data_IF_929729703193
#
_entry.id   IF_929729703193
#
_cell.length_a   1.000
_cell.length_b   1.000
_cell.length_c   1.000
_cell.angle_alpha   90.00
_cell.angle_beta   90.00
_cell.angle_gamma   90.00
#
_symmetry.space_group_name_H-M   'P 1'
#
loop_
_entity.id
_entity.type
_entity.pdbx_description
1 polymer ?
#
# COMPACT_ATOMS: atom_id res chain seq x y z
N UNK A 1 53.37 53.02 35.04
CA UNK A 1 53.00 52.85 33.84
C UNK A 1 53.57 51.56 33.09
N UNK A 2 53.28 50.79 32.11
CA UNK A 2 51.58 50.69 31.52
C UNK A 2 50.83 49.52 31.46
N UNK A 3 49.71 49.54 31.38
CA UNK A 3 48.73 48.43 31.40
C UNK A 3 48.75 48.15 29.84
N UNK A 4 48.63 46.78 29.72
CA UNK A 4 48.54 46.39 28.16
C UNK A 4 47.23 45.14 28.28
N UNK A 5 46.06 45.55 27.99
CA UNK A 5 45.23 44.47 28.06
C UNK A 5 45.44 43.52 26.77
N UNK A 6 45.31 42.54 26.73
CA UNK A 6 44.77 41.37 25.78
C UNK A 6 44.12 40.61 25.83
N UNK A 7 43.04 40.71 25.69
CA UNK A 7 41.26 40.43 24.84
C UNK A 7 41.72 38.68 25.13
N UNK A 8 40.69 37.71 25.34
CA UNK A 8 41.08 36.37 25.22
C UNK A 8 40.82 35.93 23.80
N UNK A 9 41.56 35.34 22.84
CA UNK A 9 40.92 34.53 21.48
C UNK A 9 40.31 33.08 21.89
N UNK A 10 38.93 33.10 22.28
CA UNK A 10 38.02 32.25 21.87
C UNK A 10 38.11 31.15 20.73
N UNK A 11 39.14 29.78 21.04
CA UNK A 11 39.17 29.03 19.92
C UNK A 11 38.05 28.30 19.86
N UNK A 12 37.25 28.39 18.79
CA UNK A 12 35.88 27.31 18.82
C UNK A 12 36.61 26.15 17.51
N UNK A 13 37.18 25.11 18.72
CA UNK A 13 36.95 24.01 17.73
C UNK A 13 35.82 23.16 17.12
N UNK A 14 35.79 23.58 16.08
CA UNK A 14 34.63 22.29 15.21
C UNK A 14 35.64 20.74 15.23
N UNK A 15 34.42 20.26 15.96
CA UNK A 15 34.48 18.87 15.91
C UNK A 15 33.56 18.59 14.39
N UNK A 16 34.72 18.33 13.63
CA UNK A 16 34.40 17.71 12.42
C UNK A 16 34.32 16.49 12.73
N UNK A 17 32.82 15.50 13.05
CA UNK A 17 32.75 14.06 13.39
C UNK A 17 32.83 13.57 11.61
N UNK A 18 33.75 13.22 11.51
CA UNK A 18 33.91 12.70 10.04
C UNK A 18 34.03 11.18 10.41
N UNK A 19 31.90 10.11 10.64
CA UNK A 19 31.44 9.68 10.19
C UNK A 19 32.04 8.07 9.66
N UNK A 20 33.45 7.63 10.45
CA UNK A 20 34.34 6.29 9.22
C UNK A 20 33.10 5.61 9.13
N UNK A 21 32.62 5.25 7.90
CA UNK A 21 31.83 4.48 7.18
C UNK A 21 32.54 3.40 7.17
N UNK A 22 31.53 2.16 7.55
CA UNK A 22 32.41 0.78 7.80
C UNK A 22 33.02 0.74 6.18
N UNK A 23 34.58 0.05 6.33
CA UNK A 23 35.07 -0.51 5.13
C UNK A 23 34.03 -1.46 4.35
N UNK A 24 34.19 -1.36 2.90
CA UNK A 24 33.28 -2.44 2.39
C UNK A 24 32.05 -2.37 1.58
N UNK A 25 31.32 -1.30 2.20
CA UNK A 25 30.12 -0.82 1.32
C UNK A 25 30.45 0.25 -0.18
N UNK A 26 29.81 -0.36 -1.05
CA UNK A 26 29.98 0.33 -2.39
C UNK A 26 29.58 1.67 -2.27
N UNK A 27 29.44 2.81 -2.79
CA UNK A 27 29.39 3.79 -2.44
C UNK A 27 27.86 3.36 -2.74
N UNK A 28 26.98 3.80 -2.40
CA UNK A 28 25.59 3.98 -2.59
C UNK A 28 25.12 4.88 -3.82
N UNK A 29 24.72 4.51 -4.99
CA UNK A 29 24.68 5.41 -5.97
C UNK A 29 23.56 6.68 -5.31
N UNK A 30 24.31 7.95 -6.00
CA UNK A 30 23.50 9.12 -5.18
C UNK A 30 22.58 9.31 -5.80
N UNK A 31 21.42 9.48 -5.26
CA UNK A 31 19.93 9.64 -5.58
C UNK A 31 19.80 10.96 -7.10
N UNK A 32 19.30 10.32 -7.85
CA UNK A 32 18.47 10.41 -8.99
C UNK A 32 18.00 12.30 -8.76
N UNK A 33 17.46 12.84 -9.67
CA UNK A 33 17.22 14.00 -9.52
C UNK A 33 15.52 13.96 -9.01
N UNK A 34 14.98 12.76 -10.16
CA UNK A 34 13.66 12.40 -10.03
C UNK A 34 13.85 12.07 -8.29
N UNK A 35 14.25 10.92 -8.05
CA UNK A 35 13.94 10.56 -6.46
C UNK A 35 14.45 10.99 -4.99
N UNK A 36 14.77 12.54 -5.74
CA UNK A 36 15.07 13.55 -5.14
C UNK A 36 13.63 14.30 -5.03
N UNK A 37 12.90 14.82 -5.74
CA UNK A 37 11.87 15.13 -5.87
C UNK A 37 10.83 14.47 -5.32
N UNK A 38 10.63 13.19 -5.73
CA UNK A 38 9.66 12.56 -4.98
C UNK A 38 9.95 12.49 -3.69
N UNK A 39 10.84 12.39 -3.12
CA UNK A 39 11.54 12.29 -1.43
C UNK A 39 11.10 13.78 -1.18
N UNK A 40 10.68 14.83 -1.81
CA UNK A 40 10.46 16.12 -1.36
C UNK A 40 8.85 16.15 -1.34
N UNK A 41 8.07 15.77 -2.24
CA UNK A 41 6.63 15.51 -2.02
C UNK A 41 6.55 14.22 -1.16
N UNK A 42 6.58 13.56 -0.70
CA UNK A 42 7.02 12.50 0.35
C UNK A 42 7.02 13.40 1.72
N UNK A 43 7.90 14.77 1.71
CA UNK A 43 7.65 14.88 2.76
C UNK A 43 6.90 16.03 3.17
N UNK A 44 6.11 16.37 2.76
CA UNK A 44 5.03 17.42 2.18
C UNK A 44 3.70 16.63 2.29
N UNK A 45 3.46 15.35 2.70
CA UNK A 45 2.46 14.63 3.28
C UNK A 45 2.28 14.26 4.00
N UNK A 46 0.65 14.38 4.75
CA UNK A 46 0.20 14.11 6.25
C UNK A 46 0.46 12.89 7.06
N UNK A 47 0.93 12.12 7.99
CA UNK A 47 0.97 11.08 8.53
C UNK A 47 0.01 9.69 8.02
N UNK A 48 -1.15 10.29 7.78
CA UNK A 48 -2.25 9.22 7.39
C UNK A 48 -1.92 8.99 6.07
N UNK A 49 -1.55 9.71 5.12
CA UNK A 49 -1.58 9.41 3.99
C UNK A 49 -0.06 8.54 3.37
N UNK A 50 0.90 9.33 4.80
CA UNK A 50 2.23 8.53 4.41
C UNK A 50 1.93 6.69 4.90
N UNK A 51 1.10 6.43 6.29
CA UNK A 51 0.41 5.36 6.00
C UNK A 51 -0.08 4.77 5.06
N UNK A 52 -1.45 5.50 4.77
CA UNK A 52 -1.91 4.56 3.24
C UNK A 52 -0.91 4.25 2.25
N UNK A 53 0.18 5.42 2.22
CA UNK A 53 1.32 4.84 0.98
C UNK A 53 2.44 4.03 1.35
N UNK A 54 2.32 3.41 2.30
CA UNK A 54 3.85 2.35 3.12
C UNK A 54 2.45 1.07 3.00
N UNK A 55 1.57 1.11 3.37
CA UNK A 55 0.56 -0.13 3.22
C UNK A 55 0.25 -0.24 1.49
N UNK A 56 0.44 0.57 0.54
CA UNK A 56 0.22 0.69 -0.60
C UNK A 56 1.60 -0.16 -1.42
N UNK A 57 2.75 0.41 -1.02
CA UNK A 57 4.33 0.24 -1.48
C UNK A 57 4.09 -1.20 -0.75
N UNK A 58 4.21 -1.89 0.37
CA UNK A 58 4.29 -3.38 1.09
C UNK A 58 3.30 -3.92 0.02
N UNK A 59 1.99 -3.42 -0.35
CA UNK A 59 1.10 -4.55 -1.24
C UNK A 59 2.33 -4.99 -2.92
N UNK A 60 2.32 -3.51 -3.71
CA UNK A 60 3.03 -4.06 -4.69
C UNK A 60 4.36 -4.71 -4.76
N UNK A 61 4.69 -4.67 -3.60
CA UNK A 61 6.04 -5.71 -3.22
C UNK A 61 6.15 -6.95 -3.57
N UNK A 62 4.16 -7.31 -2.94
CA UNK A 62 4.20 -8.69 -2.53
C UNK A 62 3.44 -8.67 -4.20
N UNK A 63 3.58 -8.12 -5.09
CA UNK A 63 2.76 -8.46 -6.48
C UNK A 63 3.70 -9.18 -7.03
N UNK A 64 3.34 -10.08 -7.61
CA UNK A 64 4.06 -11.29 -9.13
C UNK A 64 4.11 -9.80 -10.20
N UNK A 65 5.34 -9.91 -10.60
CA UNK A 65 5.77 -9.53 -12.13
C UNK A 65 4.51 -9.25 -12.67
N UNK A 66 3.91 -9.82 -13.12
CA UNK A 66 2.71 -9.83 -13.71
C UNK A 66 1.61 -8.94 -13.06
N UNK A 67 1.17 -9.53 -11.92
CA UNK A 67 0.35 -8.67 -11.24
C UNK A 67 0.67 -6.85 -11.41
N UNK A 68 1.94 -6.81 -10.91
CA UNK A 68 2.23 -5.00 -11.44
C UNK A 68 2.44 -4.63 -12.45
N UNK A 69 2.18 -5.55 -13.85
CA UNK A 69 1.85 -5.05 -14.99
C UNK A 69 0.70 -4.31 -15.10
N UNK A 70 -0.18 -5.31 -14.85
CA UNK A 70 -1.81 -5.34 -15.02
C UNK A 70 -2.44 -4.34 -13.51
N UNK A 71 -1.49 -4.03 -12.62
CA UNK A 71 -1.90 -2.54 -11.75
C UNK A 71 -1.26 -1.00 -12.54
N UNK A 72 -0.08 -1.55 -12.75
CA UNK A 72 0.23 -0.20 -13.97
C UNK A 72 -0.69 0.00 -14.92
N UNK A 73 -0.94 -0.53 -15.76
CA UNK A 73 -2.21 -0.43 -16.68
C UNK A 73 -3.12 0.13 -16.35
N UNK A 74 -3.60 -0.31 -15.06
CA UNK A 74 -4.98 0.30 -14.44
C UNK A 74 -4.74 1.56 -13.99
N UNK A 75 -3.65 2.11 -13.45
CA UNK A 75 -3.01 3.43 -13.22
C UNK A 75 -2.78 4.30 -14.42
N UNK A 76 -2.50 3.73 -15.31
CA UNK A 76 -2.27 4.32 -16.46
C UNK A 76 -3.54 4.87 -17.20
N UNK A 77 -4.31 3.81 -17.00
CA UNK A 77 -6.42 4.15 -18.15
C UNK A 77 -6.65 4.94 -16.58
N UNK A 78 -6.74 5.45 -15.48
CA UNK A 78 -6.92 5.55 -14.80
C UNK A 78 -6.48 7.77 -14.54
N UNK A 79 -5.09 7.80 -15.32
CA UNK A 79 -5.12 8.97 -15.18
C UNK A 79 -5.96 9.69 -16.33
N UNK A 80 -5.89 8.98 -17.67
CA UNK A 80 -6.37 9.30 -18.66
C UNK A 80 -7.63 9.86 -18.66
N UNK A 81 -8.13 8.81 -17.58
CA UNK A 81 -9.83 8.62 -17.93
C UNK A 81 -10.69 9.89 -17.13
N UNK A 82 -11.69 10.05 -17.58
CA UNK A 82 -12.97 10.96 -17.12
C UNK A 82 -13.15 10.90 -15.85
N UNK A 83 -13.54 11.77 -14.86
CA UNK A 83 -14.06 11.38 -13.71
C UNK A 83 -15.05 10.18 -13.24
N UNK A 84 -15.77 9.98 -14.21
CA UNK A 84 -16.99 9.03 -14.44
C UNK A 84 -15.78 7.54 -14.56
N UNK A 85 -15.56 7.30 -15.68
CA UNK A 85 -14.92 6.30 -15.76
C UNK A 85 -13.42 6.00 -14.75
N UNK A 86 -12.85 7.18 -13.97
CA UNK A 86 -11.64 6.62 -12.90
C UNK A 86 -12.74 6.35 -11.57
N UNK A 87 -13.89 6.36 -11.72
CA UNK A 87 -14.57 5.73 -10.34
C UNK A 87 -14.89 4.01 -10.71
N UNK A 88 -15.37 3.97 -12.19
CA UNK A 88 -15.19 2.22 -12.68
C UNK A 88 -13.77 2.16 -12.22
N UNK A 89 -12.75 2.16 -13.33
CA UNK A 89 -11.51 1.80 -12.74
C UNK A 89 -11.23 1.67 -11.24
N UNK A 90 -11.29 2.38 -10.07
CA UNK A 90 -11.14 2.04 -8.96
C UNK A 90 -11.86 0.70 -8.56
N UNK A 91 -13.33 0.98 -8.96
CA UNK A 91 -14.23 -0.16 -8.76
C UNK A 91 -13.56 -1.28 -8.89
N UNK A 92 -12.99 -1.62 -10.43
CA UNK A 92 -12.50 -2.98 -11.09
C UNK A 92 -11.58 -3.26 -10.24
N UNK A 93 -10.43 -1.82 -9.84
CA UNK A 93 -9.45 -2.73 -9.29
C UNK A 93 -9.47 -3.29 -8.12
N UNK A 94 -10.74 -2.53 -7.19
CA UNK A 94 -11.22 -2.97 -5.56
C UNK A 94 -11.58 -4.50 -5.73
N UNK A 95 -12.63 -4.60 -6.62
CA UNK A 95 -12.96 -5.95 -6.96
C UNK A 95 -11.92 -7.17 -7.37
N UNK A 96 -11.03 -6.48 -8.51
CA UNK A 96 -10.09 -7.62 -8.41
C UNK A 96 -9.03 -7.82 -7.17
N UNK A 97 -8.73 -6.87 -6.65
CA UNK A 97 -8.16 -7.53 -5.14
C UNK A 97 -9.11 -8.47 -4.17
N UNK A 98 -10.09 -8.41 -4.28
CA UNK A 98 -11.48 -9.15 -3.38
C UNK A 98 -11.63 -10.69 -4.37
N UNK A 99 -11.35 -10.70 -5.56
CA UNK A 99 -11.59 -11.63 -6.07
C UNK A 99 -11.29 -13.22 -5.72
N UNK A 100 -9.82 -13.24 -5.18
CA UNK A 100 -9.68 -14.16 -4.67
C UNK A 100 -10.13 -14.74 -3.52
N UNK A 101 -10.31 -13.44 -2.85
CA UNK A 101 -10.70 -14.04 -1.29
C UNK A 101 -12.77 -14.29 -2.01
N UNK A 102 -12.92 -14.39 -2.92
CA UNK A 102 -14.39 -14.54 -2.87
C UNK A 102 -15.06 -15.70 -3.41
N UNK A 103 -13.40 -16.01 -4.05
CA UNK A 103 -13.68 -17.42 -4.97
C UNK A 103 -13.28 -18.53 -3.71
N UNK A 104 -12.46 -18.06 -2.31
CA UNK A 104 -11.74 -18.67 -1.28
C UNK A 104 -13.42 -19.09 -0.61
N UNK A 105 -13.92 -18.44 -0.31
CA UNK A 105 -15.13 -17.98 0.17
C UNK A 105 -15.95 -18.70 -0.46
N UNK A 106 -16.24 -18.96 -1.72
CA UNK A 106 -16.91 -19.70 -2.26
C UNK A 106 -16.60 -21.38 -2.04
N UNK A 107 -15.65 -21.87 -1.99
CA UNK A 107 -14.97 -22.90 -1.73
C UNK A 107 -15.12 -23.02 -0.64
N UNK A 108 -14.65 -22.57 0.42
CA UNK A 108 -15.26 -22.97 1.93
C UNK A 108 -17.00 -22.94 2.39
N UNK A 109 -17.57 -22.73 1.59
CA UNK A 109 -19.27 -22.66 1.78
C UNK A 109 -19.36 -24.29 1.71
N UNK A 110 -18.49 -24.81 0.84
CA UNK A 110 -18.96 -26.08 -0.02
C UNK A 110 -18.00 -27.21 1.23
N UNK A 111 -17.09 -26.95 2.15
CA UNK A 111 -16.51 -28.06 3.38
C UNK A 111 -17.06 -27.51 4.35
N UNK A 112 -16.91 -28.83 5.29
CA UNK A 112 -17.26 -28.46 6.74
C UNK A 112 -16.15 -27.79 7.35
N UNK A 113 -16.50 -27.59 8.56
CA UNK A 113 -15.58 -26.81 9.39
C UNK A 113 -14.34 -27.28 9.82
N UNK A 114 -14.04 -28.57 9.81
CA UNK A 114 -12.92 -29.48 9.99
C UNK A 114 -11.75 -29.25 8.73
N UNK A 115 -12.53 -29.40 7.74
CA UNK A 115 -12.11 -28.88 6.42
C UNK A 115 -11.71 -27.65 6.30
N UNK A 116 -12.44 -26.55 6.48
CA UNK A 116 -11.86 -25.58 6.12
C UNK A 116 -11.40 -25.18 7.27
N UNK A 117 -11.19 -25.69 8.24
CA UNK A 117 -9.38 -25.11 9.25
C UNK A 117 -8.22 -25.92 8.69
N UNK A 118 -8.74 -27.21 8.06
CA UNK A 118 -7.15 -28.00 7.24
C UNK A 118 -6.80 -27.26 5.93
N UNK A 119 -8.06 -27.06 5.27
CA UNK A 119 -7.70 -26.30 3.82
C UNK A 119 -6.89 -24.86 4.20
N UNK A 120 -7.23 -24.03 5.59
CA UNK A 120 -6.89 -22.67 5.53
C UNK A 120 -5.47 -22.92 5.71
N UNK A 121 -5.19 -24.10 6.71
CA UNK A 121 -3.12 -24.39 7.07
C UNK A 121 -2.62 -24.19 5.68
N UNK A 122 -3.42 -25.61 4.95
CA UNK A 122 -2.53 -25.68 3.62
C UNK A 122 -1.92 -24.62 3.00
N UNK A 123 -3.40 -23.66 2.52
CA UNK A 123 -3.60 -22.49 1.87
C UNK A 123 -2.23 -21.53 2.57
N UNK A 124 -2.00 -21.48 4.16
CA UNK A 124 -1.25 -20.64 4.81
C UNK A 124 0.00 -21.23 4.29
N UNK A 125 0.59 -22.55 4.42
CA UNK A 125 2.13 -23.33 4.21
C UNK A 125 2.26 -23.35 2.86
N UNK A 126 1.37 -22.62 1.67
CA UNK A 126 1.89 -23.13 0.40
C UNK A 126 2.62 -21.72 0.37
N UNK A 127 4.01 -21.32 -0.42
CA UNK A 127 4.31 -19.95 -0.68
C UNK A 127 3.16 -19.60 -1.70
N UNK A 128 3.75 -17.76 -1.48
CA UNK A 128 2.94 -16.94 -2.45
C UNK A 128 2.35 -17.59 -3.82
N UNK A 129 3.32 -17.81 -4.31
CA UNK A 129 2.96 -18.24 -5.69
C UNK A 129 2.05 -19.24 -6.14
N UNK A 130 2.07 -20.14 -5.33
CA UNK A 130 1.38 -21.30 -5.18
C UNK A 130 0.08 -21.13 -5.25
N UNK A 131 -0.13 -19.88 -3.70
CA UNK A 131 -1.26 -19.80 -3.31
C UNK A 131 -2.20 -19.34 -4.61
N UNK A 132 -1.79 -18.60 -5.24
CA UNK A 132 -2.40 -17.44 -6.45
C UNK A 132 -2.52 -18.68 -7.61
N UNK A 133 -1.68 -19.86 -8.14
CA UNK A 133 -2.41 -20.83 -8.78
C UNK A 133 -3.39 -21.42 -7.98
N UNK A 134 -3.45 -22.22 -7.21
CA UNK A 134 -4.39 -22.92 -6.42
C UNK A 134 -5.75 -21.76 -6.30
N UNK A 135 -5.60 -20.44 -6.10
CA UNK A 135 -6.85 -19.95 -6.29
C UNK A 135 -6.99 -19.85 -7.53
N UNK A 136 -6.26 -19.89 -8.28
CA UNK A 136 -7.25 -19.85 -10.42
C UNK A 136 -7.84 -21.08 -10.30
N UNK A 137 -7.15 -22.24 -9.74
CA UNK A 137 -7.40 -23.57 -10.19
C UNK A 137 -9.07 -23.82 -9.44
N UNK A 138 -9.11 -23.02 -8.65
CA UNK A 138 -10.57 -22.76 -7.92
C UNK A 138 -11.54 -22.14 -8.66
N UNK A 139 -10.86 -21.01 -9.03
CA UNK A 139 -12.01 -19.78 -9.70
C UNK A 139 -12.09 -20.45 -11.29
N UNK A 140 -11.62 -21.65 -11.72
CA UNK A 140 -11.67 -21.87 -12.69
C UNK A 140 -12.43 -23.09 -12.58
N UNK A 141 -12.76 -23.73 -11.71
CA UNK A 141 -13.79 -24.62 -10.85
C UNK A 141 -15.22 -24.47 -10.76
N UNK A 142 -14.96 -22.92 -10.22
CA UNK A 142 -16.10 -22.49 -9.92
C UNK A 142 -16.43 -21.11 -10.84
N UNK A 143 -15.81 -20.84 -11.79
CA UNK A 143 -15.66 -19.74 -13.16
C UNK A 143 -17.24 -19.75 -13.79
N UNK A 144 -18.29 -20.89 -13.72
CA UNK A 144 -19.79 -20.44 -13.79
C UNK A 144 -20.61 -20.03 -12.96
N UNK A 145 -20.01 -20.21 -11.81
CA UNK A 145 -21.07 -20.12 -10.96
C UNK A 145 -21.00 -18.42 -10.62
N UNK A 146 -19.47 -17.86 -10.96
CA UNK A 146 -19.39 -16.63 -10.63
C UNK A 146 -19.85 -15.83 -12.07
N UNK A 147 -20.21 -16.13 -13.05
CA UNK A 147 -20.23 -15.71 -14.30
C UNK A 147 -22.01 -15.65 -14.33
N UNK A 148 -22.56 -16.64 -13.64
CA UNK A 148 -24.47 -16.55 -13.57
C UNK A 148 -24.77 -15.74 -12.29
N UNK A 149 -23.97 -14.77 -11.70
CA UNK A 149 -24.69 -13.92 -10.44
C UNK A 149 -23.47 -12.77 -9.95
N UNK A 150 -22.80 -12.38 -11.10
CA UNK A 150 -21.97 -10.97 -10.78
C UNK A 150 -22.73 -10.22 -9.71
N UNK A 151 -23.72 -10.16 -9.40
CA UNK A 151 -24.41 -9.19 -8.48
C UNK A 151 -24.19 -9.71 -6.96
N UNK A 152 -24.65 -11.15 -6.61
CA UNK A 152 -23.93 -11.59 -5.49
C UNK A 152 -23.02 -11.76 -4.83
N UNK A 153 -21.68 -11.45 -5.76
CA UNK A 153 -20.47 -11.75 -5.61
C UNK A 153 -19.79 -10.14 -5.54
N UNK A 154 -20.83 -9.15 -6.25
CA UNK A 154 -20.26 -8.06 -6.38
C UNK A 154 -20.53 -6.44 -5.37
N UNK A 155 -21.26 -7.31 -4.29
CA UNK A 155 -22.00 -6.63 -3.08
C UNK A 155 -20.50 -7.05 -2.25
N UNK A 156 -20.18 -5.71 -1.26
CA UNK A 156 -19.09 -5.89 0.00
C UNK A 156 -20.96 -6.36 1.11
N UNK A 157 -20.71 -7.52 1.63
CA UNK A 157 -21.20 -7.66 2.93
C UNK A 157 -20.81 -6.58 3.46
N UNK A 158 -22.91 -6.83 4.62
CA UNK A 158 -23.17 -5.47 5.51
C UNK A 158 -21.14 -5.49 6.35
N UNK A 159 -20.54 -6.99 6.71
CA UNK A 159 -19.67 -6.56 7.54
C UNK A 159 -18.56 -5.60 7.26
N UNK A 160 -18.50 -5.72 5.97
CA UNK A 160 -17.58 -4.68 5.58
C UNK A 160 -17.50 -3.02 5.34
N UNK A 161 -19.15 -2.89 5.38
CA UNK A 161 -20.10 -1.81 5.19
C UNK A 161 -19.34 -1.14 6.73
N UNK A 162 -19.77 -1.78 7.61
CA UNK A 162 -19.27 -1.36 9.39
C UNK A 162 -17.65 -1.49 9.52
N UNK A 163 -16.85 -1.88 8.31
CA UNK A 163 -15.36 -1.88 8.46
C UNK A 163 -15.01 -0.31 8.08
N UNK A 164 -16.04 0.13 7.11
CA UNK A 164 -15.84 1.21 6.85
C UNK A 164 -16.43 2.94 7.18
N UNK A 165 -17.33 2.35 8.33
CA UNK A 165 -17.75 3.70 9.41
C UNK A 165 -16.50 3.75 10.13
N UNK A 166 -15.12 4.64 10.04
CA UNK A 166 -14.58 5.22 10.65
C UNK A 166 -15.93 6.87 11.31
N UNK A 167 -15.42 7.20 12.32
CA UNK A 167 -16.33 8.40 12.11
C UNK A 167 -15.81 8.84 11.47
N UNK A 168 -16.82 9.76 9.88
CA UNK A 168 -16.78 11.25 10.23
C UNK A 168 -16.93 11.98 11.05
N UNK A 169 -15.94 13.01 11.10
CA UNK A 169 -16.00 13.86 12.17
C UNK A 169 -14.73 14.80 12.60
N UNK A 170 -14.33 15.66 12.52
CA UNK A 170 -15.31 17.16 12.71
C UNK A 170 -14.49 17.89 11.47
N UNK A 171 -15.49 18.82 10.47
CA UNK A 171 -14.76 19.80 9.76
C UNK A 171 -14.79 20.95 10.67
N UNK A 172 -13.64 21.92 10.59
CA UNK A 172 -13.47 22.88 11.31
C UNK A 172 -14.69 24.30 10.49
N UNK A 173 -15.31 24.33 11.68
CA UNK A 173 -15.88 25.24 11.84
C UNK A 173 -15.35 26.83 11.49
N UNK A 174 -16.01 27.49 10.57
CA UNK A 174 -15.87 28.46 10.23
C UNK A 174 -16.42 29.42 11.32
N UNK A 175 -15.10 30.19 12.16
CA UNK A 175 -15.20 31.05 12.82
C UNK A 175 -15.66 32.63 12.56
N UNK A 176 -16.97 33.18 12.95
CA UNK A 176 -17.82 34.41 12.68
C UNK A 176 -16.38 35.47 12.77
N UNK A 177 -16.90 36.44 11.95
CA UNK A 177 -16.12 37.74 12.33
C UNK A 177 -16.30 38.67 13.54
N UNK A 178 -15.61 39.11 14.46
CA UNK A 178 -15.59 40.46 14.92
C UNK A 178 -14.28 41.07 14.91
#
# INVERSE_FOLDING_TARGET
MKQSFLIPALIFAAVTSSAQQPPGRPPEPEPTLEEIQTIRKILELPPERLTRMRSTIEKIERLSPVARREFSASLSKYESATPEERHKIMKEMRDRGAFGSRVLEHHFKSLTPEQVKAERNQIQALPPEARIEYIRKLAEKYGLDFAKDPAKYGEPKEADKKRRKLPEGEAPAVAPKQ
#
